data_IF_504120368162
#
_entry.id   IF_504120368162
#
_cell.length_a   1.000
_cell.length_b   1.000
_cell.length_c   1.000
_cell.angle_alpha   90.00
_cell.angle_beta   90.00
_cell.angle_gamma   90.00
#
_symmetry.space_group_name_H-M   'P 1'
#
loop_
_entity.id
_entity.type
_entity.pdbx_description
1 polymer ?
#
# COMPACT_ATOMS: atom_id res chain seq x y z
N UNK A 1 -26.64 -6.29 48.23
CA UNK A 1 -27.43 -4.59 47.75
C UNK A 1 -25.62 -4.42 46.98
N UNK A 2 -25.25 -4.10 45.89
CA UNK A 2 -24.13 -3.78 45.18
C UNK A 2 -24.05 -2.27 44.97
N UNK A 3 -22.99 -1.77 45.87
CA UNK A 3 -23.27 -0.22 45.65
C UNK A 3 -22.05 -0.18 44.63
N UNK A 4 -22.51 0.45 43.97
CA UNK A 4 -21.84 0.99 42.43
C UNK A 4 -20.94 2.15 42.92
N UNK A 5 -19.90 2.27 42.90
CA UNK A 5 -18.54 3.36 43.02
C UNK A 5 -18.39 4.08 41.67
N UNK A 6 -18.26 4.90 41.68
CA UNK A 6 -17.92 6.13 40.77
C UNK A 6 -16.39 6.08 40.16
N UNK A 7 -16.24 6.60 39.03
CA UNK A 7 -14.85 6.44 38.49
C UNK A 7 -13.64 7.05 39.46
N UNK A 8 -14.52 8.39 39.82
CA UNK A 8 -13.90 9.15 41.12
C UNK A 8 -13.42 8.75 42.34
N UNK A 9 -14.08 7.52 42.90
CA UNK A 9 -14.19 6.96 44.06
C UNK A 9 -13.52 5.59 43.73
N UNK A 10 -12.94 5.43 42.52
CA UNK A 10 -12.11 4.73 42.17
C UNK A 10 -10.78 4.90 42.41
N UNK A 11 -10.57 6.07 42.03
CA UNK A 11 -9.19 6.82 41.93
C UNK A 11 -8.95 6.77 43.86
N UNK A 12 -10.00 7.33 44.38
CA UNK A 12 -9.11 7.33 45.64
C UNK A 12 -8.79 5.64 46.71
N UNK A 13 -9.81 4.84 45.87
CA UNK A 13 -9.34 3.42 46.14
C UNK A 13 -8.34 2.91 45.56
N UNK A 14 -7.75 3.24 44.48
CA UNK A 14 -6.52 2.92 43.77
C UNK A 14 -5.40 3.62 44.75
N UNK A 15 -5.27 4.39 44.85
CA UNK A 15 -4.26 5.62 45.81
C UNK A 15 -4.06 5.22 47.13
N UNK A 16 -5.13 4.54 47.97
CA UNK A 16 -4.95 4.43 48.90
C UNK A 16 -4.36 2.98 49.26
N UNK A 17 -4.00 1.96 48.04
CA UNK A 17 -4.21 1.06 47.72
C UNK A 17 -2.19 0.84 47.57
N UNK A 18 -1.93 2.21 47.12
CA UNK A 18 -0.51 2.00 46.21
C UNK A 18 0.90 1.94 47.83
N UNK A 19 0.03 2.43 48.97
CA UNK A 19 1.18 2.53 49.97
C UNK A 19 1.49 0.89 50.52
N UNK A 20 0.27 -0.37 50.36
CA UNK A 20 0.59 -1.44 50.78
C UNK A 20 1.01 -2.53 50.14
N UNK A 21 1.55 -2.22 49.03
CA UNK A 21 2.63 -2.63 48.08
C UNK A 21 2.06 -4.15 46.96
N UNK A 22 0.41 -3.82 46.82
CA UNK A 22 -0.72 -4.91 46.19
C UNK A 22 -0.51 -4.50 44.93
N UNK A 23 -0.52 -5.46 44.34
CA UNK A 23 -0.85 -5.34 42.42
C UNK A 23 -1.67 -4.91 41.88
N UNK A 24 -1.32 -4.02 41.38
CA UNK A 24 -2.64 -2.91 41.12
C UNK A 24 -3.19 -3.57 39.60
N UNK A 25 -2.58 -4.66 38.91
CA UNK A 25 -3.03 -5.51 37.74
C UNK A 25 -4.19 -6.62 38.05
N UNK A 26 -4.12 -6.36 39.37
CA UNK A 26 -5.01 -8.02 39.69
C UNK A 26 -6.13 -7.42 40.25
N UNK A 27 -6.55 -6.01 40.68
CA UNK A 27 -7.20 -5.73 41.44
C UNK A 27 -8.19 -4.81 39.92
N UNK A 28 -7.74 -4.73 38.94
CA UNK A 28 -8.58 -3.78 37.61
C UNK A 28 -9.31 -4.97 36.72
N UNK A 29 -8.62 -6.26 37.28
CA UNK A 29 -9.60 -7.36 36.39
C UNK A 29 -10.62 -7.68 37.35
N UNK A 30 -10.59 -7.72 38.53
CA UNK A 30 -11.91 -8.24 39.14
C UNK A 30 -12.98 -7.43 39.18
N UNK A 31 -13.14 -6.02 38.68
CA UNK A 31 -14.34 -4.75 38.61
C UNK A 31 -14.73 -5.05 37.38
N UNK A 32 -15.93 -5.82 37.03
CA UNK A 32 -16.09 -5.64 35.46
C UNK A 32 -16.21 -4.26 34.93
N UNK A 33 -15.65 -3.75 34.36
CA UNK A 33 -16.11 -2.76 33.53
C UNK A 33 -16.95 -2.45 32.33
N UNK A 34 -18.57 -2.25 32.63
CA UNK A 34 -19.48 -1.96 31.69
C UNK A 34 -18.47 -0.73 30.81
N UNK A 35 -18.23 -0.88 29.83
CA UNK A 35 -18.46 -0.08 28.99
C UNK A 35 -19.65 0.67 28.87
N UNK A 36 -20.38 1.75 29.13
CA UNK A 36 -21.64 1.90 28.39
C UNK A 36 -21.10 2.58 27.50
N UNK A 37 -21.63 1.52 26.60
CA UNK A 37 -21.53 2.05 24.94
C UNK A 37 -22.93 3.11 25.13
N UNK A 38 -22.53 4.40 24.89
CA UNK A 38 -23.80 5.11 24.47
C UNK A 38 -24.55 4.68 22.98
N UNK A 39 -25.56 4.30 23.37
CA UNK A 39 -26.59 4.20 22.36
C UNK A 39 -26.44 5.08 21.87
N UNK A 40 -25.68 5.24 20.65
CA UNK A 40 -25.66 6.07 19.52
C UNK A 40 -27.04 6.73 19.04
N UNK A 41 -27.57 7.41 19.50
CA UNK A 41 -28.69 8.38 19.10
C UNK A 41 -28.95 8.31 17.89
N UNK A 42 -30.05 7.91 17.09
CA UNK A 42 -30.03 7.57 15.44
C UNK A 42 -30.03 9.40 14.88
N UNK A 43 -28.79 9.67 15.02
CA UNK A 43 -29.21 10.97 15.02
C UNK A 43 -30.06 11.45 13.73
N UNK A 44 -29.82 10.35 12.94
CA UNK A 44 -30.72 10.63 11.07
C UNK A 44 -31.93 9.46 11.63
N UNK A 45 -32.96 9.83 10.84
CA UNK A 45 -34.24 8.52 10.50
C UNK A 45 -33.84 8.11 9.42
N UNK A 46 -34.73 7.03 9.49
CA UNK A 46 -34.40 6.12 7.85
C UNK A 46 -34.29 6.83 6.72
N UNK A 47 -35.00 7.96 6.36
CA UNK A 47 -35.55 8.42 4.97
C UNK A 47 -34.23 9.40 5.11
N UNK A 48 -33.73 10.08 6.25
CA UNK A 48 -32.47 10.92 6.01
C UNK A 48 -31.24 9.96 5.97
N UNK A 49 -31.05 8.75 6.59
CA UNK A 49 -30.12 7.95 6.51
C UNK A 49 -30.20 7.82 4.53
N UNK A 50 -31.29 7.40 4.16
CA UNK A 50 -31.31 7.13 2.53
C UNK A 50 -30.99 7.84 1.83
N UNK A 51 -31.38 9.52 1.93
CA UNK A 51 -30.59 10.76 1.14
C UNK A 51 -29.08 10.68 1.83
N UNK A 52 -28.61 10.72 2.58
CA UNK A 52 -27.22 10.60 3.16
C UNK A 52 -26.38 9.09 2.30
N UNK A 53 -27.25 8.37 1.95
CA UNK A 53 -26.71 7.27 0.94
C UNK A 53 -26.77 7.64 -0.09
N UNK A 54 -27.78 7.78 -1.08
CA UNK A 54 -27.71 9.06 -2.30
C UNK A 54 -27.05 9.96 -2.84
N UNK A 55 -26.52 10.57 -1.52
CA UNK A 55 -25.63 12.10 -1.58
C UNK A 55 -23.89 11.09 -1.23
N UNK A 56 -23.34 9.87 -0.85
CA UNK A 56 -22.54 9.56 -0.92
C UNK A 56 -22.15 8.47 -2.10
N UNK A 57 -22.98 8.45 -2.87
CA UNK A 57 -22.80 7.54 -3.79
C UNK A 57 -22.56 8.64 -5.36
N UNK A 58 -23.39 10.01 -5.21
CA UNK A 58 -23.29 11.20 -6.00
C UNK A 58 -21.92 11.48 -5.96
N UNK A 59 -21.77 12.21 -4.71
CA UNK A 59 -20.87 12.93 -4.43
C UNK A 59 -19.62 11.77 -3.66
N UNK A 60 -18.80 11.18 -4.65
CA UNK A 60 -17.92 9.90 -3.90
C UNK A 60 -16.45 10.39 -3.26
N UNK A 61 -16.70 11.79 -3.78
CA UNK A 61 -14.74 12.36 -3.69
C UNK A 61 -14.95 13.73 -2.59
N UNK A 62 -16.35 14.06 -2.14
CA UNK A 62 -16.60 15.40 -1.27
C UNK A 62 -16.05 14.71 0.47
N UNK A 63 -15.98 16.03 0.96
CA UNK A 63 -15.13 15.99 2.46
C UNK A 63 -16.57 15.51 3.37
N UNK A 64 -16.77 14.96 4.48
CA UNK A 64 -17.37 14.75 5.31
C UNK A 64 -18.00 16.23 5.65
N UNK A 65 -17.33 17.56 5.54
CA UNK A 65 -18.10 18.52 5.81
C UNK A 65 -18.82 19.19 4.48
N UNK A 66 -18.21 19.02 3.42
CA UNK A 66 -19.39 18.90 2.25
C UNK A 66 -20.35 18.10 1.94
N UNK A 67 -20.75 17.33 2.13
CA UNK A 67 -21.91 16.22 2.13
C UNK A 67 -22.73 16.47 3.66
N UNK A 68 -21.83 16.85 4.73
CA UNK A 68 -22.82 17.68 5.70
C UNK A 68 -23.69 18.97 5.09
N UNK A 69 -23.14 19.95 4.63
CA UNK A 69 -23.93 21.06 3.84
C UNK A 69 -24.58 20.75 2.67
N UNK A 70 -24.53 19.46 1.87
CA UNK A 70 -25.66 19.48 1.10
C UNK A 70 -26.51 18.59 1.46
N UNK A 71 -26.56 17.69 2.83
CA UNK A 71 -27.54 16.96 3.23
C UNK A 71 -28.55 18.19 4.21
N UNK A 72 -27.97 19.38 4.89
CA UNK A 72 -28.30 20.43 5.40
C UNK A 72 -29.10 20.86 4.43
N UNK A 73 -29.16 21.27 3.04
CA UNK A 73 -29.50 21.85 1.96
C UNK A 73 -30.88 21.13 1.43
N UNK A 74 -30.41 19.61 1.67
CA UNK A 74 -31.63 18.86 1.50
C UNK A 74 -32.79 18.49 2.55
N UNK A 75 -32.18 18.44 3.41
CA UNK A 75 -33.37 17.71 4.65
C UNK A 75 -33.85 19.29 5.92
N UNK A 76 -32.50 20.39 5.28
CA UNK A 76 -32.79 21.10 6.74
C UNK A 76 -32.20 20.59 8.38
N UNK A 77 -31.49 19.70 7.91
CA UNK A 77 -30.80 19.15 8.94
C UNK A 77 -29.30 19.38 9.22
N UNK A 78 -28.77 20.07 10.25
CA UNK A 78 -27.29 20.61 10.14
C UNK A 78 -26.61 19.34 11.40
N UNK A 79 -25.67 18.70 10.71
CA UNK A 79 -24.80 17.75 11.36
C UNK A 79 -23.62 17.71 10.98
N UNK A 80 -22.94 17.52 12.21
CA UNK A 80 -21.44 18.02 12.00
C UNK A 80 -20.57 16.79 11.07
N UNK A 81 -19.80 16.97 10.66
CA UNK A 81 -18.91 16.05 9.83
C UNK A 81 -17.99 14.88 10.21
N UNK A 82 -17.68 15.06 11.59
CA UNK A 82 -17.32 13.67 12.26
C UNK A 82 -18.84 12.71 12.55
N UNK A 83 -19.68 13.27 12.52
CA UNK A 83 -21.15 12.42 11.98
C UNK A 83 -20.82 11.58 10.68
N UNK A 84 -20.52 12.54 9.89
CA UNK A 84 -21.05 12.05 8.21
C UNK A 84 -20.04 10.89 8.39
N UNK A 85 -18.78 11.45 8.88
CA UNK A 85 -17.76 10.23 8.89
C UNK A 85 -17.81 8.79 9.41
N UNK A 86 -18.60 9.25 10.70
CA UNK A 86 -19.01 7.55 11.57
C UNK A 86 -20.39 7.04 10.54
N UNK A 87 -21.34 7.76 9.91
CA UNK A 87 -21.92 7.57 9.24
C UNK A 87 -21.69 6.37 8.01
N UNK A 88 -20.33 7.03 7.33
CA UNK A 88 -19.52 6.38 5.82
C UNK A 88 -19.18 5.22 6.50
N UNK A 89 -18.59 4.87 7.51
CA UNK A 89 -18.22 3.66 7.94
C UNK A 89 -19.25 2.78 8.45
N UNK A 90 -20.39 3.26 9.10
CA UNK A 90 -21.31 2.58 9.33
C UNK A 90 -22.30 2.10 7.93
N UNK A 91 -21.84 2.51 7.04
CA UNK A 91 -23.16 2.20 5.70
C UNK A 91 -22.29 1.22 4.94
N UNK A 92 -20.83 0.79 4.96
CA UNK A 92 -19.95 0.25 4.03
C UNK A 92 -19.61 1.32 3.64
N UNK A 93 -19.44 2.46 3.82
CA UNK A 93 -18.30 3.12 2.83
C UNK A 93 -17.26 3.54 2.98
N UNK A 94 -15.99 3.14 2.32
CA UNK A 94 -14.47 2.97 2.56
C UNK A 94 -13.44 4.10 1.80
N UNK A 95 -12.41 4.87 2.16
CA UNK A 95 -11.71 5.84 1.64
C UNK A 95 -10.81 4.79 0.72
N UNK A 96 -10.85 5.61 -0.52
CA UNK A 96 -10.20 4.79 -1.64
C UNK A 96 -9.46 5.80 -2.30
N UNK A 97 -7.94 5.89 -2.82
CA UNK A 97 -7.54 6.38 -4.01
C UNK A 97 -7.91 6.09 -5.06
N UNK A 98 -7.86 6.60 -5.96
CA UNK A 98 -8.08 5.79 -7.41
C UNK A 98 -7.02 5.21 -7.79
N UNK A 99 -7.02 4.04 -8.73
CA UNK A 99 -6.05 3.17 -9.11
C UNK A 99 -6.28 3.11 -10.63
N UNK A 100 -5.58 3.45 -11.48
CA UNK A 100 -5.42 2.71 -12.90
C UNK A 100 -4.36 1.52 -12.63
N UNK A 101 -5.26 -0.04 -12.56
CA UNK A 101 -4.98 -0.70 -13.20
C UNK A 101 -5.03 -1.34 -14.38
N UNK A 102 -3.88 -1.81 -15.39
CA UNK A 102 -3.84 -1.72 -16.85
C UNK A 102 -5.04 -3.48 -16.38
N UNK A 103 -6.16 -3.56 -17.58
CA UNK A 103 -6.88 -4.64 -17.63
C UNK A 103 -6.22 -5.97 -18.05
N UNK A 104 -6.28 -7.18 -17.47
CA UNK A 104 -5.52 -8.17 -17.86
C UNK A 104 -6.74 -8.25 -19.05
N UNK A 105 -6.13 -9.33 -19.94
CA UNK A 105 -6.81 -9.67 -21.49
C UNK A 105 -6.58 -10.95 -21.53
N UNK A 106 -7.34 -12.03 -21.88
CA UNK A 106 -7.04 -13.64 -22.14
C UNK A 106 -5.36 -13.72 -22.66
N UNK A 107 -5.10 -13.02 -23.70
CA UNK A 107 -3.45 -13.22 -23.74
C UNK A 107 -2.63 -13.18 -22.48
N UNK A 108 -2.34 -11.74 -21.77
CA UNK A 108 -2.15 -11.76 -20.46
C UNK A 108 -2.45 -12.72 -19.75
N UNK A 109 -3.41 -13.00 -19.52
CA UNK A 109 -4.36 -14.29 -18.68
C UNK A 109 -3.28 -15.85 -18.79
N UNK A 110 -3.19 -15.93 -20.20
CA UNK A 110 -2.44 -17.44 -20.33
C UNK A 110 -1.00 -16.92 -20.44
N UNK A 111 -0.25 -16.20 -20.59
CA UNK A 111 0.89 -15.69 -20.20
C UNK A 111 1.18 -15.90 -18.89
N UNK A 112 0.56 -15.55 -18.02
CA UNK A 112 0.82 -15.43 -16.98
C UNK A 112 0.47 -17.04 -16.25
N UNK A 113 -0.41 -17.67 -16.24
CA UNK A 113 -0.88 -19.51 -16.40
C UNK A 113 0.48 -19.73 -16.99
N UNK A 114 1.09 -19.78 -17.86
CA UNK A 114 2.15 -20.57 -18.53
C UNK A 114 3.25 -19.89 -17.72
N UNK A 115 3.69 -18.96 -17.38
CA UNK A 115 4.43 -18.58 -16.01
C UNK A 115 4.27 -19.13 -15.04
N UNK A 116 3.48 -19.17 -14.33
CA UNK A 116 3.16 -19.97 -12.86
C UNK A 116 3.07 -21.14 -13.12
N UNK A 117 2.46 -22.10 -14.01
CA UNK A 117 2.75 -23.26 -13.72
C UNK A 117 4.37 -23.83 -14.15
N UNK A 118 5.08 -22.59 -15.31
CA UNK A 118 6.38 -23.26 -15.50
C UNK A 118 7.72 -23.44 -14.28
N UNK A 119 7.26 -22.33 -13.04
CA UNK A 119 7.44 -21.97 -12.11
C UNK A 119 6.73 -22.16 -10.52
N UNK A 120 6.12 -23.36 -10.48
CA UNK A 120 4.82 -23.40 -9.59
C UNK A 120 5.94 -23.99 -8.34
N UNK A 121 7.15 -24.62 -8.94
CA UNK A 121 8.13 -25.86 -7.74
C UNK A 121 9.47 -24.32 -7.60
N UNK A 122 9.40 -23.42 -8.27
CA UNK A 122 10.82 -22.86 -7.77
C UNK A 122 10.64 -21.81 -6.84
N UNK A 123 12.06 -21.80 -6.53
CA UNK A 123 12.24 -21.36 -5.68
C UNK A 123 13.02 -19.68 -5.90
N UNK A 124 12.09 -18.73 -4.71
CA UNK A 124 12.34 -17.44 -5.43
C UNK A 124 13.12 -16.83 -4.38
N UNK A 125 13.91 -17.05 -3.59
CA UNK A 125 15.29 -16.94 -2.88
C UNK A 125 16.30 -16.33 -3.60
N UNK A 126 16.64 -17.18 -4.26
CA UNK A 126 17.97 -16.60 -5.51
C UNK A 126 17.62 -15.48 -7.05
N UNK A 127 16.02 -15.20 -6.82
CA UNK A 127 15.81 -14.33 -7.39
C UNK A 127 15.85 -12.78 -7.55
N UNK A 128 16.13 -11.93 -8.04
CA UNK A 128 16.41 -10.42 -7.82
C UNK A 128 15.34 -9.80 -8.67
N UNK A 129 14.33 -9.53 -7.93
CA UNK A 129 13.26 -8.43 -8.55
C UNK A 129 13.96 -6.98 -9.05
N UNK A 130 13.58 -6.62 -9.58
CA UNK A 130 13.85 -5.10 -9.88
C UNK A 130 12.39 -4.09 -10.89
N UNK A 131 12.70 -3.09 -10.63
CA UNK A 131 11.60 -2.31 -11.28
C UNK A 131 12.06 -0.72 -11.16
N UNK A 132 11.60 0.40 -11.87
CA UNK A 132 11.61 1.46 -12.15
C UNK A 132 9.97 2.09 -11.53
N UNK A 133 10.32 3.36 -10.35
CA UNK A 133 9.03 3.64 -10.32
C UNK A 133 8.77 5.31 -10.32
N UNK A 134 7.58 5.89 -10.80
CA UNK A 134 7.87 7.36 -10.46
C UNK A 134 7.05 7.29 -8.98
N UNK A 135 7.63 8.25 -8.28
CA UNK A 135 6.76 8.58 -6.50
C UNK A 135 6.69 9.63 -6.42
N UNK A 136 5.17 10.06 -6.74
CA UNK A 136 4.49 11.35 -6.80
C UNK A 136 4.11 11.59 -5.42
N UNK A 137 4.17 12.73 -5.08
CA UNK A 137 3.64 13.46 -4.27
C UNK A 137 2.49 14.26 -4.33
N UNK A 138 0.39 13.58 -4.58
CA UNK A 138 -0.59 14.33 -5.30
C UNK A 138 -1.02 15.35 -3.97
N UNK A 139 -1.01 16.53 -4.35
CA UNK A 139 -1.60 17.43 -3.19
C UNK A 139 -3.37 17.37 -3.92
N UNK A 140 -3.89 16.79 -4.69
CA UNK A 140 -5.28 17.03 -4.95
C UNK A 140 -5.89 16.16 -3.76
N UNK A 141 -5.73 15.45 -3.28
CA UNK A 141 -5.71 15.02 -1.70
C UNK A 141 -7.24 13.84 -1.66
N UNK A 142 -7.79 13.33 -3.46
CA UNK A 142 -8.96 13.04 -3.48
C UNK A 142 -8.67 12.01 -3.31
N UNK A 143 -9.77 11.69 -2.04
CA UNK A 143 -9.97 10.50 -1.24
C UNK A 143 -11.47 10.17 -1.76
N UNK A 144 -11.89 8.85 -2.72
CA UNK A 144 -12.92 8.43 -3.01
C UNK A 144 -13.35 7.44 -1.63
N UNK A 145 -14.92 7.98 -1.96
CA UNK A 145 -15.78 7.10 -0.28
C UNK A 145 -16.30 6.64 -1.48
N UNK A 146 -16.20 4.84 -1.32
CA UNK A 146 -16.59 4.01 -2.13
C UNK A 146 -17.52 2.88 -1.21
N UNK A 147 -18.97 2.27 -1.70
CA UNK A 147 -19.43 1.08 -0.78
C UNK A 147 -18.29 0.10 -0.84
N UNK A 148 -18.19 -1.40 -0.28
CA UNK A 148 -17.81 -2.67 -0.65
C UNK A 148 -18.21 -3.44 -2.13
N UNK A 149 -19.44 -2.64 -2.63
CA UNK A 149 -19.92 -3.32 -3.51
C UNK A 149 -19.37 -2.74 -5.26
N UNK A 150 -18.83 -1.05 -5.00
CA UNK A 150 -18.00 -0.53 -5.88
C UNK A 150 -16.73 -0.80 -6.19
N UNK A 151 -16.05 -0.60 -7.68
CA UNK A 151 -15.22 -0.87 -7.98
C UNK A 151 -14.18 0.63 -8.07
N UNK A 152 -13.12 0.37 -7.84
CA UNK A 152 -11.97 1.44 -7.41
C UNK A 152 -12.04 2.36 -8.72
N UNK A 153 -12.14 3.65 -8.50
CA UNK A 153 -12.16 4.28 -10.22
C UNK A 153 -10.91 4.29 -10.42
N UNK A 154 -10.91 4.34 -11.98
CA UNK A 154 -9.68 4.43 -12.41
C UNK A 154 -9.62 6.14 -13.02
N UNK A 155 -10.41 6.58 -13.13
CA UNK A 155 -10.21 8.31 -13.84
C UNK A 155 -10.05 9.34 -12.67
N UNK A 156 -8.60 10.13 -12.59
CA UNK A 156 -8.56 11.16 -11.96
C UNK A 156 -7.75 12.21 -12.48
N UNK A 157 -7.62 13.13 -12.27
CA UNK A 157 -6.39 14.34 -12.55
C UNK A 157 -5.77 14.79 -11.27
N UNK A 158 -4.71 13.82 -11.05
CA UNK A 158 -3.68 14.21 -10.15
C UNK A 158 -3.35 15.82 -10.21
N UNK A 159 -2.83 16.21 -9.17
CA UNK A 159 -2.02 17.63 -9.15
C UNK A 159 -0.98 17.04 -8.27
N UNK A 160 0.06 16.62 -9.22
CA UNK A 160 1.32 15.87 -9.45
C UNK A 160 1.82 17.33 -8.58
N UNK A 161 2.71 17.54 -7.22
CA UNK A 161 3.39 18.86 -7.56
C UNK A 161 4.96 18.65 -6.99
N UNK A 162 5.28 17.22 -6.54
CA UNK A 162 6.67 16.71 -6.52
C UNK A 162 6.37 15.40 -7.26
N UNK A 163 7.50 15.10 -8.10
CA UNK A 163 7.41 13.65 -8.21
C UNK A 163 9.13 13.44 -8.61
N UNK A 164 9.70 11.87 -8.49
CA UNK A 164 11.14 11.82 -8.31
C UNK A 164 11.07 9.95 -8.93
N UNK A 165 11.26 9.79 -9.88
CA UNK A 165 11.80 8.27 -10.48
C UNK A 165 12.78 7.60 -10.01
N UNK A 166 12.31 6.45 -9.35
CA UNK A 166 13.82 5.97 -8.67
C UNK A 166 13.88 4.47 -9.58
N UNK A 167 15.19 3.56 -9.27
CA UNK A 167 15.32 2.43 -10.08
C UNK A 167 15.94 1.99 -8.53
N UNK A 168 15.48 0.15 -8.71
CA UNK A 168 16.16 -0.49 -7.44
C UNK A 168 15.96 -2.30 -7.03
N UNK A 169 16.26 -2.51 -7.03
CA UNK A 169 16.25 -4.33 -6.60
C UNK A 169 16.31 -4.82 -5.48
N UNK A 170 15.62 -5.53 -5.33
CA UNK A 170 15.59 -6.52 -4.08
C UNK A 170 16.12 -7.49 -4.23
N UNK A 171 16.66 -8.68 -3.83
CA UNK A 171 16.59 -10.28 -3.49
C UNK A 171 16.11 -11.10 -2.20
N UNK A 172 16.24 -12.37 -1.57
CA UNK A 172 16.21 -12.30 -0.50
C UNK A 172 16.82 -11.77 0.75
N UNK A 173 17.91 -11.90 0.57
CA UNK A 173 19.08 -11.37 1.66
C UNK A 173 19.40 -10.26 1.57
N UNK A 174 19.06 -9.44 0.72
CA UNK A 174 19.18 -7.62 0.63
C UNK A 174 18.57 -7.04 -0.51
N UNK A 175 19.49 -6.03 -0.93
CA UNK A 175 18.61 -4.84 -1.42
C UNK A 175 19.52 -3.69 -2.14
N UNK A 176 19.72 -3.81 -2.90
CA UNK A 176 20.49 -2.86 -3.95
C UNK A 176 20.29 -1.22 -3.28
N UNK A 177 21.85 -0.79 -3.97
CA UNK A 177 21.89 0.30 -4.27
C UNK A 177 20.24 1.38 -4.62
N UNK A 178 19.20 2.26 -3.88
CA UNK A 178 18.72 2.95 -4.90
C UNK A 178 19.23 4.46 -5.19
N UNK A 179 18.70 3.99 -7.17
CA UNK A 179 18.98 5.27 -8.10
C UNK A 179 17.95 6.51 -8.14
N UNK A 180 18.32 7.47 -8.03
CA UNK A 180 17.91 8.73 -8.61
C UNK A 180 17.82 8.84 -10.15
N UNK A 181 16.57 8.44 -10.92
CA UNK A 181 16.50 8.97 -12.38
C UNK A 181 16.57 10.18 -12.98
N UNK A 182 17.18 10.85 -13.53
CA UNK A 182 16.79 12.29 -13.74
C UNK A 182 16.63 12.18 -15.16
N UNK A 183 15.76 12.99 -15.95
CA UNK A 183 15.73 13.08 -17.30
C UNK A 183 15.41 11.42 -17.96
N UNK A 184 15.46 11.33 -19.33
CA UNK A 184 14.68 10.45 -20.21
C UNK A 184 15.37 8.80 -19.97
N UNK A 185 14.87 7.83 -19.56
CA UNK A 185 15.41 6.87 -19.62
C UNK A 185 15.51 6.29 -21.35
N UNK A 186 17.19 6.02 -21.57
CA UNK A 186 17.19 4.87 -22.99
C UNK A 186 18.53 3.59 -22.45
N UNK A 187 18.46 2.77 -23.30
CA UNK A 187 19.00 1.59 -23.00
C UNK A 187 20.63 1.61 -22.38
N UNK A 188 21.40 2.82 -22.78
CA UNK A 188 22.93 3.21 -22.39
C UNK A 188 22.72 4.14 -20.87
N UNK A 189 21.29 4.60 -20.59
CA UNK A 189 21.50 5.25 -18.82
C UNK A 189 20.57 3.71 -18.05
N UNK A 190 20.28 3.02 -18.64
CA UNK A 190 19.75 1.64 -17.76
C UNK A 190 20.31 0.73 -17.62
N UNK A 191 21.71 0.48 -18.47
CA UNK A 191 22.64 -0.02 -18.17
C UNK A 191 23.47 0.73 -16.59
N UNK A 192 23.44 1.78 -17.23
CA UNK A 192 24.24 2.98 -16.29
C UNK A 192 23.34 2.75 -14.59
N UNK A 193 22.08 2.50 -14.39
CA UNK A 193 21.34 2.29 -13.55
C UNK A 193 21.66 0.66 -12.98
N UNK A 194 21.63 0.03 -13.57
CA UNK A 194 22.02 -0.98 -13.36
C UNK A 194 23.17 -1.25 -12.36
N UNK A 195 24.61 -0.90 -12.83
CA UNK A 195 25.70 -0.27 -12.81
C UNK A 195 25.35 0.20 -11.39
N UNK A 196 24.79 0.93 -11.47
CA UNK A 196 25.00 1.97 -10.08
C UNK A 196 24.23 1.24 -8.52
N UNK A 197 23.26 1.04 -8.97
CA UNK A 197 22.20 0.04 -8.18
C UNK A 197 23.31 -1.47 -7.51
N UNK A 198 23.99 -2.13 -8.33
CA UNK A 198 24.45 -3.50 -8.04
C UNK A 198 26.10 -3.06 -7.96
N UNK A 199 26.77 -1.70 -7.82
CA UNK A 199 27.91 -1.58 -7.80
C UNK A 199 28.85 -2.70 -6.43
N UNK A 200 28.14 -2.45 -5.55
CA UNK A 200 28.27 -3.35 -4.22
C UNK A 200 28.10 -4.72 -4.08
N UNK A 201 27.50 -5.60 -5.21
CA UNK A 201 26.87 -6.56 -4.67
C UNK A 201 27.19 -7.35 -5.48
N UNK A 202 27.70 -6.96 -7.39
CA UNK A 202 27.85 -7.84 -8.04
C UNK A 202 28.64 -9.48 -7.94
N UNK A 203 29.47 -9.98 -7.09
CA UNK A 203 30.22 -10.94 -6.27
C UNK A 203 29.06 -11.47 -5.86
N UNK A 204 28.76 -11.36 -4.64
CA UNK A 204 27.68 -12.19 -4.18
C UNK A 204 26.20 -12.51 -5.14
N UNK A 205 25.96 -11.70 -5.74
CA UNK A 205 24.59 -12.00 -7.21
C UNK A 205 25.02 -13.31 -7.88
N UNK A 206 26.36 -13.50 -8.32
CA UNK A 206 26.39 -14.42 -9.44
C UNK A 206 25.76 -15.33 -8.82
N UNK A 207 24.80 -16.07 -10.24
CA UNK A 207 24.10 -16.92 -10.17
C UNK A 207 22.96 -16.76 -9.88
N UNK A 208 22.44 -15.56 -9.39
CA UNK A 208 20.91 -15.04 -9.39
C UNK A 208 20.15 -15.16 -10.75
N UNK A 209 18.95 -15.43 -10.51
CA UNK A 209 18.06 -15.12 -11.23
C UNK A 209 17.22 -13.16 -11.74
N UNK A 210 17.65 -12.53 -12.69
CA UNK A 210 17.11 -11.31 -12.42
C UNK A 210 15.51 -11.03 -13.14
N UNK A 211 14.43 -10.31 -12.85
CA UNK A 211 13.71 -10.27 -13.54
C UNK A 211 13.81 -8.41 -13.17
N UNK A 212 13.01 -8.28 -14.32
CA UNK A 212 12.93 -6.93 -14.85
C UNK A 212 11.86 -6.88 -15.83
N UNK A 213 10.70 -5.72 -15.27
CA UNK A 213 9.40 -5.75 -15.99
C UNK A 213 9.67 -4.60 -17.04
N UNK A 214 9.06 -4.90 -18.39
CA UNK A 214 9.42 -3.75 -19.79
C UNK A 214 10.45 -3.46 -19.88
N UNK A 215 11.11 -3.89 -20.90
CA UNK A 215 11.85 -3.57 -21.68
C UNK A 215 11.49 -3.38 -23.02
N UNK A 216 11.39 -2.30 -23.71
CA UNK A 216 11.60 -2.13 -25.50
C UNK A 216 12.88 -3.44 -25.43
N UNK A 217 12.41 -3.61 -26.84
CA UNK A 217 13.48 -5.09 -27.68
C UNK A 217 14.98 -4.19 -27.73
N UNK A 218 15.11 -2.93 -27.82
CA UNK A 218 16.16 -1.94 -27.79
C UNK A 218 16.79 -2.03 -26.20
N UNK A 219 16.12 -2.22 -25.44
CA UNK A 219 16.78 -2.09 -24.07
C UNK A 219 17.41 -3.42 -23.37
N UNK A 220 16.77 -4.06 -24.24
CA UNK A 220 17.01 -5.65 -23.42
C UNK A 220 18.58 -6.12 -23.86
N UNK A 221 18.68 -5.71 -25.05
CA UNK A 221 20.18 -6.80 -25.66
C UNK A 221 21.38 -6.08 -25.05
N UNK A 222 21.33 -4.70 -24.39
CA UNK A 222 22.77 -4.30 -23.67
C UNK A 222 22.64 -4.86 -22.60
N UNK A 223 21.51 -4.96 -21.68
CA UNK A 223 21.37 -5.00 -20.31
C UNK A 223 21.57 -6.25 -19.79
N UNK A 224 20.69 -7.40 -21.11
CA UNK A 224 21.17 -8.93 -20.89
C UNK A 224 22.58 -9.04 -20.81
N UNK A 225 23.19 -8.19 -22.15
CA UNK A 225 24.51 -8.90 -22.26
C UNK A 225 25.54 -8.09 -20.83
N UNK A 226 25.11 -7.02 -20.70
CA UNK A 226 26.01 -6.55 -19.17
C UNK A 226 25.63 -7.61 -18.18
N UNK A 227 24.88 -8.16 -17.81
CA UNK A 227 24.00 -9.17 -16.81
C UNK A 227 24.77 -10.24 -17.16
N UNK A 228 24.89 -10.57 -18.28
CA UNK A 228 25.49 -12.31 -18.48
C UNK A 228 27.28 -11.80 -18.45
N UNK A 229 28.03 -10.72 -18.16
CA UNK A 229 28.74 -10.56 -18.49
C UNK A 229 29.28 -10.90 -16.52
N UNK A 230 28.09 -10.13 -16.10
CA UNK A 230 27.82 -10.04 -14.21
C UNK A 230 27.96 -11.73 -13.84
N UNK A 231 27.56 -12.99 -14.72
CA UNK A 231 27.00 -13.91 -14.42
C UNK A 231 25.81 -13.92 -13.42
N UNK A 232 25.23 -12.94 -13.79
CA UNK A 232 23.49 -12.65 -13.73
C UNK A 232 22.52 -13.58 -14.50
N UNK A 233 21.90 -14.39 -14.34
CA UNK A 233 20.93 -15.33 -15.40
C UNK A 233 19.85 -14.12 -15.12
N UNK A 234 18.98 -13.69 -16.44
CA UNK A 234 17.73 -13.35 -16.62
C UNK A 234 16.46 -14.12 -16.95
N UNK A 235 15.33 -13.88 -16.81
CA UNK A 235 13.83 -14.58 -17.00
C UNK A 235 13.41 -13.53 -17.80
N UNK A 236 13.49 -14.56 -19.64
CA UNK A 236 13.15 -13.71 -20.43
C UNK A 236 10.95 -13.70 -20.73
N UNK A 237 10.98 -15.06 -19.91
CA UNK A 237 9.45 -15.14 -20.22
C UNK A 237 8.64 -14.56 -18.79
N UNK A 238 9.16 -13.60 -18.11
CA UNK A 238 8.15 -12.67 -17.20
C UNK A 238 7.03 -11.80 -17.98
N UNK A 239 5.88 -12.24 -17.48
CA UNK A 239 4.65 -11.57 -18.08
C UNK A 239 4.34 -10.53 -18.01
N UNK A 240 3.37 -9.75 -18.87
CA UNK A 240 3.45 -8.54 -19.05
C UNK A 240 2.10 -8.57 -18.14
N UNK A 241 2.00 -7.24 -17.82
CA UNK A 241 0.98 -6.55 -16.76
C UNK A 241 1.05 -7.63 -15.39
N UNK A 242 1.89 -8.02 -14.90
CA UNK A 242 1.97 -8.79 -14.04
C UNK A 242 3.41 -8.07 -12.63
N UNK A 243 2.51 -7.11 -12.31
CA UNK A 243 3.04 -6.42 -11.02
C UNK A 243 3.38 -7.07 -9.56
N UNK A 244 1.67 -7.70 -9.57
CA UNK A 244 1.61 -8.49 -8.44
C UNK A 244 2.91 -9.90 -8.50
N UNK A 245 3.52 -10.35 -9.46
CA UNK A 245 4.55 -11.55 -9.51
C UNK A 245 5.51 -10.70 -9.40
N UNK A 246 5.63 -9.40 -9.32
CA UNK A 246 7.21 -8.41 -8.77
C UNK A 246 7.24 -8.00 -7.50
N UNK A 247 7.70 -8.67 -6.38
CA UNK A 247 7.98 -8.69 -5.32
C UNK A 247 8.39 -7.66 -4.26
N UNK A 248 9.13 -6.56 -6.04
CA UNK A 248 9.33 -5.47 -5.24
C UNK A 248 7.66 -4.17 -5.21
N UNK A 249 6.83 -4.48 -6.17
CA UNK A 249 5.87 -3.58 -6.23
C UNK A 249 5.52 -3.76 -4.51
N UNK A 250 5.39 -4.54 -3.60
CA UNK A 250 5.16 -4.78 -2.54
C UNK A 250 5.86 -3.01 -1.62
N UNK A 251 7.36 -3.64 -2.31
CA UNK A 251 8.18 -2.78 -1.31
C UNK A 251 7.71 -1.16 -1.63
N UNK A 252 7.43 -0.76 -3.23
CA UNK A 252 7.13 0.55 -3.42
C UNK A 252 5.63 0.75 -2.68
N UNK A 253 4.70 -0.23 -2.73
CA UNK A 253 3.09 0.36 -1.29
C UNK A 253 3.96 0.66 -0.13
N UNK A 254 5.15 -0.19 0.73
CA UNK A 254 5.56 0.14 2.03
C UNK A 254 6.31 1.48 2.01
N UNK A 255 7.10 2.08 0.81
CA UNK A 255 7.49 3.03 0.84
C UNK A 255 6.74 4.53 0.39
N UNK A 256 5.69 4.36 -0.37
CA UNK A 256 4.35 5.26 -0.36
C UNK A 256 4.10 5.90 0.51
N UNK A 257 3.74 4.45 1.38
CA UNK A 257 2.58 4.91 2.94
C UNK A 257 4.12 5.46 4.02
N UNK A 258 5.15 5.11 3.63
CA UNK A 258 6.25 5.69 4.27
C UNK A 258 6.33 7.35 4.46
N UNK A 259 6.19 8.06 2.95
CA UNK A 259 6.56 8.94 2.02
C UNK A 259 5.49 9.97 2.75
N UNK A 260 4.17 9.66 2.19
CA UNK A 260 2.77 10.22 2.78
C UNK A 260 2.57 10.32 3.97
N UNK A 261 3.21 9.52 5.13
CA UNK A 261 3.15 9.78 6.36
C UNK A 261 3.77 10.81 6.51
N UNK A 262 4.80 11.27 6.49
CA UNK A 262 6.24 12.22 6.36
C UNK A 262 6.03 13.10 5.88
N UNK A 263 4.74 13.69 5.19
CA UNK A 263 4.50 15.31 4.56
C UNK A 263 5.77 15.66 3.95
N UNK A 264 6.06 15.00 2.51
CA UNK A 264 6.94 15.81 2.18
C UNK A 264 6.63 17.06 1.41
N UNK A 265 7.31 18.27 1.25
CA UNK A 265 7.23 19.79 1.08
C UNK A 265 8.05 20.52 -0.05
N UNK A 266 9.27 19.81 -0.33
CA UNK A 266 9.91 19.86 -1.38
C UNK A 266 10.12 18.51 -2.33
N UNK A 267 10.93 18.95 -3.79
CA UNK A 267 11.50 17.47 -4.32
C UNK A 267 12.74 17.20 -3.61
N UNK A 268 13.57 17.88 -2.88
CA UNK A 268 14.56 17.59 -2.08
C UNK A 268 13.89 16.44 -0.98
N UNK A 269 13.50 17.30 -0.30
CA UNK A 269 12.77 17.00 0.79
C UNK A 269 12.33 15.02 0.25
N UNK A 270 11.00 15.23 -0.89
CA UNK A 270 11.08 13.75 -1.07
C UNK A 270 12.08 12.96 -1.61
N UNK A 271 13.35 13.25 -2.02
CA UNK A 271 14.07 12.34 -2.42
C UNK A 271 14.84 11.62 -1.42
N UNK A 272 15.04 12.61 -0.14
CA UNK A 272 15.81 12.58 1.18
C UNK A 272 14.44 11.14 2.03
N UNK A 273 13.31 11.52 1.99
CA UNK A 273 12.43 10.98 2.57
C UNK A 273 12.46 9.48 1.62
N UNK A 274 12.42 9.51 0.45
CA UNK A 274 12.49 8.04 -0.58
C UNK A 274 13.69 7.22 0.17
N UNK A 275 14.92 7.74 -0.18
CA UNK A 275 15.87 7.09 0.37
C UNK A 275 15.51 7.18 1.97
N UNK A 276 15.79 7.42 3.08
CA UNK A 276 15.23 7.32 3.79
C UNK A 276 14.40 5.57 4.39
N UNK A 277 13.26 5.46 3.39
CA UNK A 277 11.97 5.01 3.30
C UNK A 277 13.02 3.31 2.60
N UNK A 278 13.80 3.18 1.99
CA UNK A 278 14.46 2.52 1.12
C UNK A 278 15.28 1.54 2.25
N UNK A 279 16.20 2.45 3.00
CA UNK A 279 17.16 1.87 4.54
C UNK A 279 16.22 1.45 5.23
N UNK A 280 15.15 1.86 5.32
CA UNK A 280 14.55 1.58 6.71
C UNK A 280 13.46 0.31 6.59
N UNK A 281 12.98 -0.17 5.59
CA UNK A 281 12.31 -1.05 5.44
C UNK A 281 13.02 -2.39 5.72
N UNK A 282 12.38 -3.29 7.08
CA UNK A 282 13.14 -3.78 7.43
C UNK A 282 13.23 -5.49 6.14
N UNK A 283 14.62 -6.02 6.53
CA UNK A 283 14.89 -7.17 5.36
C UNK A 283 13.44 -8.18 5.93
N UNK A 284 13.38 -8.92 7.22
CA UNK A 284 12.62 -9.74 7.18
C UNK A 284 11.19 -9.37 6.51
N UNK A 285 10.71 -7.88 6.26
CA UNK A 285 9.51 -7.75 5.88
C UNK A 285 9.79 -7.98 4.24
N UNK A 286 10.88 -7.79 3.60
CA UNK A 286 11.15 -7.84 1.79
C UNK A 286 11.06 -9.47 1.82
N UNK A 287 11.56 -10.53 2.54
CA UNK A 287 11.56 -11.81 2.86
C UNK A 287 9.83 -11.89 2.60
N UNK A 288 9.39 -11.74 3.27
CA UNK A 288 7.41 -11.67 3.31
C UNK A 288 7.37 -11.73 2.43
N UNK A 289 7.42 -10.53 1.52
CA UNK A 289 7.38 -10.10 0.09
C UNK A 289 7.52 -11.13 -1.11
N UNK A 290 9.04 -11.75 -0.96
CA UNK A 290 9.07 -12.61 -1.86
C UNK A 290 8.62 -13.62 -1.62
N UNK A 291 8.51 -14.19 -0.52
CA UNK A 291 7.90 -15.92 0.01
C UNK A 291 6.45 -15.81 -0.31
N UNK A 292 5.49 -14.39 -0.50
CA UNK A 292 4.53 -13.88 -0.85
C UNK A 292 3.97 -14.57 -2.60
N UNK A 293 5.23 -14.10 -3.44
CA UNK A 293 5.23 -14.55 -4.86
C UNK A 293 4.96 -16.26 -4.96
N UNK A 294 5.28 -17.15 -4.58
CA UNK A 294 4.47 -18.39 -4.89
C UNK A 294 3.28 -18.62 -4.34
N UNK A 295 2.54 -17.80 -3.12
CA UNK A 295 1.04 -17.85 -2.80
C UNK A 295 0.42 -16.82 -4.15
N UNK A 296 0.76 -16.02 -4.84
CA UNK A 296 0.35 -15.43 -5.85
C UNK A 296 0.17 -15.97 -7.11
N UNK A 297 1.00 -16.99 -7.56
CA UNK A 297 1.43 -18.24 -8.45
C UNK A 297 0.63 -18.79 -8.53
N UNK A 298 0.03 -19.95 -7.44
CA UNK A 298 -0.78 -20.85 -7.05
C UNK A 298 -2.39 -19.96 -7.38
N UNK A 299 -2.81 -18.88 -6.78
CA UNK A 299 -3.93 -18.35 -7.13
C UNK A 299 -4.39 -17.85 -8.64
N UNK A 300 -3.14 -17.19 -8.80
CA UNK A 300 -3.24 -17.59 -10.87
C UNK A 300 -3.30 -18.67 -11.55
N UNK A 301 -2.72 -19.83 -10.74
CA UNK A 301 -3.39 -21.39 -11.37
C UNK A 301 -4.67 -21.51 -10.92
N UNK A 302 -4.92 -21.47 -10.06
CA UNK A 302 -6.50 -21.72 -9.53
C UNK A 302 -7.42 -20.65 -10.31
N UNK A 303 -7.21 -19.51 -11.01
CA UNK A 303 -8.05 -18.60 -11.23
C UNK A 303 -7.81 -18.37 -12.57
N UNK A 304 -6.99 -19.41 -13.86
CA UNK A 304 -6.66 -19.86 -14.85
C UNK A 304 -6.10 -18.75 -15.59
N UNK A 305 -5.61 -18.08 -15.00
CA UNK A 305 -4.58 -17.01 -15.52
C UNK A 305 -5.04 -15.22 -14.71
N UNK A 306 -6.25 -15.25 -14.30
CA UNK A 306 -6.56 -14.09 -14.09
C UNK A 306 -6.28 -13.45 -12.38
N UNK A 307 -6.47 -12.63 -12.04
CA UNK A 307 -6.83 -11.30 -11.11
C UNK A 307 -8.02 -12.97 -9.98
#
# INVERSE_FOLDING_TARGET
MSSHLSVRDRWRIISLNFDQGVNVHEIARRIPCKRNGRDRLRILNNNQVNTLRQLLYQYSTDTSSSIADRLLRRTGLGINSRTIRNYRSSLGFRPVHARSQPLINAKHAQERLTFCLSYAAAHWDNVIFSDEKPVEVDISGVVYWISATRSRPTHFQNQIQFHVVIFGAIWFDGRSNLVFIHGRTNTTTYVGYLQAAFRSYLRQLSGYYFIHDRPTWAHIVLAHDWLRRKRIRYLDNFPAVSPDLNAIESVWSWMNQYTQRNYPNSQQHLEILVQQAWNMIPQNVIRGYINNVSVICQQIISNGGWD
#
